data_IF_095819713351
#
_entry.id   IF_095819713351
#
_cell.length_a   1.000
_cell.length_b   1.000
_cell.length_c   1.000
_cell.angle_alpha   90.00
_cell.angle_beta   90.00
_cell.angle_gamma   90.00
#
_symmetry.space_group_name_H-M   'P 1'
#
loop_
_entity.id
_entity.type
_entity.pdbx_description
1 polymer ?
#
# COMPACT_ATOMS: atom_id res chain seq x y z
N UNK A 1 -27.74 -3.43 -40.60
CA UNK A 1 -27.08 -3.75 -38.97
C UNK A 1 -27.70 -2.94 -38.42
N UNK A 2 -27.99 -3.49 -37.16
CA UNK A 2 -27.82 -2.76 -36.18
C UNK A 2 -26.64 -2.65 -35.66
N UNK A 3 -25.93 -1.26 -35.55
CA UNK A 3 -24.89 -0.61 -34.90
C UNK A 3 -24.76 -1.44 -33.35
N UNK A 4 -24.65 -2.71 -33.23
CA UNK A 4 -23.76 -2.82 -31.88
C UNK A 4 -23.29 -2.22 -31.53
N UNK A 5 -23.57 -1.04 -30.03
CA UNK A 5 -22.54 -0.44 -29.31
C UNK A 5 -21.33 -0.75 -28.62
N UNK A 6 -20.56 -1.21 -29.13
CA UNK A 6 -19.33 -1.58 -28.39
C UNK A 6 -19.39 -1.65 -26.81
N UNK A 7 -19.08 -3.25 -26.65
CA UNK A 7 -19.02 -3.10 -25.07
C UNK A 7 -17.41 -2.84 -25.15
N UNK A 8 -17.89 -2.44 -23.39
CA UNK A 8 -17.24 -1.29 -22.36
C UNK A 8 -16.55 -2.35 -21.31
N UNK A 9 -15.63 -2.17 -21.34
CA UNK A 9 -14.93 -3.25 -19.92
C UNK A 9 -13.86 -2.46 -19.00
N UNK A 10 -13.94 -2.15 -17.61
CA UNK A 10 -13.05 -1.46 -17.00
C UNK A 10 -12.26 -2.85 -15.97
N UNK A 11 -10.99 -2.31 -16.66
CA UNK A 11 -9.55 -3.62 -16.21
C UNK A 11 -9.08 -2.98 -15.13
N UNK A 12 -9.48 -2.87 -13.67
CA UNK A 12 -8.73 -2.89 -12.81
C UNK A 12 -7.90 -3.42 -11.47
N UNK A 13 -6.72 -3.94 -11.79
CA UNK A 13 -6.27 -4.75 -11.08
C UNK A 13 -5.41 -4.43 -10.02
N UNK A 14 -4.63 -5.28 -9.49
CA UNK A 14 -3.37 -5.38 -8.57
C UNK A 14 -2.46 -5.87 -9.41
N UNK A 15 -0.73 -5.91 -8.84
CA UNK A 15 0.27 -6.66 -9.44
C UNK A 15 -0.36 -8.00 -8.37
N UNK A 16 0.46 -8.83 -9.43
CA UNK A 16 1.23 -10.02 -8.52
C UNK A 16 2.44 -9.97 -8.17
N UNK A 17 2.50 -9.59 -6.80
CA UNK A 17 4.01 -9.88 -6.19
C UNK A 17 4.77 -11.09 -6.64
N UNK A 18 6.16 -10.42 -6.98
CA UNK A 18 7.18 -11.06 -7.41
C UNK A 18 7.22 -11.75 -8.49
N UNK A 19 5.96 -11.46 -9.63
CA UNK A 19 5.95 -11.69 -11.05
C UNK A 19 5.13 -10.67 -11.63
N UNK A 20 4.20 -9.67 -11.85
CA UNK A 20 3.66 -9.14 -12.44
C UNK A 20 3.28 -7.50 -11.74
N UNK A 21 3.91 -6.42 -12.05
CA UNK A 21 3.42 -5.25 -11.90
C UNK A 21 1.80 -4.76 -11.98
N UNK A 22 1.48 -3.81 -12.30
CA UNK A 22 -0.35 -3.57 -11.99
C UNK A 22 -0.46 -3.40 -13.22
N UNK A 23 0.00 -2.66 -14.34
CA UNK A 23 0.32 -2.49 -15.56
C UNK A 23 0.17 -3.82 -16.58
N UNK A 24 1.31 -4.45 -16.55
CA UNK A 24 1.14 -5.67 -17.01
C UNK A 24 -0.13 -6.75 -16.94
N UNK A 25 -0.40 -6.89 -15.68
CA UNK A 25 -1.87 -7.16 -15.12
C UNK A 25 -2.70 -6.68 -16.13
N UNK A 26 -2.98 -5.54 -16.12
CA UNK A 26 -3.89 -5.05 -16.82
C UNK A 26 -3.80 -5.27 -18.43
N UNK A 27 -2.49 -5.25 -19.01
CA UNK A 27 -2.28 -5.40 -20.25
C UNK A 27 -2.48 -6.43 -20.40
N UNK A 28 -2.27 -7.38 -20.16
CA UNK A 28 -2.60 -9.13 -19.69
C UNK A 28 -4.60 -9.26 -20.29
N UNK A 29 -4.78 -9.04 -19.11
CA UNK A 29 -6.58 -8.97 -19.04
C UNK A 29 -6.83 -8.14 -20.51
N UNK A 30 -6.29 -6.95 -21.11
CA UNK A 30 -6.91 -6.43 -21.93
C UNK A 30 -6.35 -7.67 -23.19
N UNK A 31 -5.54 -8.13 -23.23
CA UNK A 31 -4.75 -8.69 -24.35
C UNK A 31 -6.34 -9.81 -24.27
N UNK A 32 -6.22 -10.52 -23.28
CA UNK A 32 -7.57 -11.76 -23.48
C UNK A 32 -9.02 -11.15 -23.93
N UNK A 33 -9.06 -10.21 -23.38
CA UNK A 33 -10.95 -9.22 -23.49
C UNK A 33 -10.83 -9.35 -25.05
N UNK A 34 -9.57 -9.23 -25.87
CA UNK A 34 -9.46 -8.73 -27.59
C UNK A 34 -8.89 -10.18 -28.04
N UNK A 35 -8.78 -11.00 -27.58
CA UNK A 35 -9.03 -12.40 -27.85
C UNK A 35 -10.66 -12.70 -28.23
N UNK A 36 -11.40 -12.46 -27.97
CA UNK A 36 -12.48 -12.86 -27.63
C UNK A 36 -13.77 -11.38 -28.08
N UNK A 37 -13.12 -10.35 -28.03
CA UNK A 37 -14.04 -9.07 -28.85
C UNK A 37 -12.91 -8.36 -29.11
N UNK A 38 -12.87 -8.29 -30.24
CA UNK A 38 -11.79 -7.52 -30.91
C UNK A 38 -12.22 -5.81 -30.91
N UNK A 39 -13.59 -5.78 -31.02
CA UNK A 39 -14.11 -4.42 -30.83
C UNK A 39 -14.91 -3.82 -29.61
N UNK A 40 -13.76 -4.16 -28.56
CA UNK A 40 -13.88 -3.79 -27.46
C UNK A 40 -13.35 -2.33 -26.47
N UNK A 41 -14.54 -2.04 -26.13
CA UNK A 41 -13.63 -0.51 -25.74
C UNK A 41 -12.92 -0.96 -23.93
N UNK A 42 -11.67 -1.04 -23.72
CA UNK A 42 -10.82 -1.38 -22.81
C UNK A 42 -10.14 -0.39 -21.92
N UNK A 43 -10.65 0.13 -20.77
CA UNK A 43 -9.69 1.16 -20.07
C UNK A 43 -9.43 0.24 -19.18
N UNK A 44 -8.22 0.43 -19.19
CA UNK A 44 -6.76 0.06 -18.14
C UNK A 44 -6.58 0.67 -17.30
N UNK A 45 -7.01 0.47 -15.83
CA UNK A 45 -6.53 1.24 -14.72
C UNK A 45 -5.80 0.41 -13.40
N UNK A 46 -4.59 0.44 -13.78
CA UNK A 46 -3.56 -0.30 -12.97
C UNK A 46 -4.13 0.25 -11.83
N UNK A 47 -4.33 -0.25 -10.55
CA UNK A 47 -4.85 0.04 -9.07
C UNK A 47 -3.24 -0.20 -8.14
N UNK A 48 -3.20 0.90 -7.48
CA UNK A 48 -2.05 0.54 -6.15
C UNK A 48 -2.68 1.05 -5.01
N UNK A 49 -1.74 0.13 -4.08
CA UNK A 49 -2.75 0.30 -2.41
C UNK A 49 -1.48 0.69 -1.47
N UNK A 50 -0.56 1.41 -2.05
CA UNK A 50 0.55 2.75 -1.11
C UNK A 50 1.67 1.06 -0.90
N UNK A 51 1.44 0.20 -1.50
CA UNK A 51 2.50 -0.68 -1.22
C UNK A 51 3.48 -0.42 -2.50
N UNK A 52 4.75 -1.72 -2.60
CA UNK A 52 5.78 -1.30 -3.66
C UNK A 52 5.22 -1.35 -5.33
N UNK A 53 5.81 -0.32 -5.81
CA UNK A 53 5.40 0.02 -7.29
C UNK A 53 4.82 1.30 -7.41
N UNK A 54 3.75 1.62 -6.35
CA UNK A 54 3.07 2.76 -6.01
C UNK A 54 3.46 3.92 -6.85
N UNK A 55 4.56 4.27 -6.55
CA UNK A 55 5.24 5.81 -6.70
C UNK A 55 5.59 5.17 -8.42
N UNK A 56 5.90 4.69 -8.78
CA UNK A 56 6.22 4.20 -10.09
C UNK A 56 5.00 4.31 -11.19
N UNK A 57 4.02 3.73 -10.97
CA UNK A 57 2.34 3.49 -11.03
C UNK A 57 2.13 5.01 -11.33
N UNK A 58 1.75 5.79 -10.34
CA UNK A 58 1.39 6.97 -10.05
C UNK A 58 1.83 8.20 -11.07
N UNK A 59 2.92 7.97 -10.77
CA UNK A 59 4.10 8.97 -11.56
C UNK A 59 3.61 8.63 -13.61
N UNK A 60 3.68 7.32 -14.10
CA UNK A 60 2.93 6.65 -15.17
C UNK A 60 1.50 7.28 -15.60
N UNK A 61 0.77 7.64 -14.45
CA UNK A 61 -0.61 7.67 -14.84
C UNK A 61 -0.56 9.15 -15.12
N UNK A 62 0.25 9.77 -13.85
CA UNK A 62 -0.19 11.36 -14.10
C UNK A 62 0.97 11.94 -14.80
N UNK A 63 1.71 11.32 -15.71
CA UNK A 63 3.14 11.95 -16.58
C UNK A 63 3.80 12.34 -16.13
N UNK A 64 4.35 12.48 -14.70
CA UNK A 64 5.18 12.64 -13.63
C UNK A 64 6.45 12.22 -13.79
N UNK A 65 7.34 12.11 -13.01
CA UNK A 65 8.98 11.67 -12.87
C UNK A 65 9.03 10.67 -11.67
N UNK A 66 9.84 9.50 -12.01
CA UNK A 66 10.78 8.63 -11.06
C UNK A 66 11.94 9.73 -10.66
N UNK A 67 12.45 9.52 -9.65
CA UNK A 67 13.59 10.43 -9.01
C UNK A 67 14.32 8.85 -8.13
N UNK A 68 15.19 8.70 -8.58
CA UNK A 68 15.94 7.54 -7.97
C UNK A 68 17.16 8.41 -7.58
N UNK A 69 17.28 7.64 -5.84
CA UNK A 69 18.45 7.69 -4.78
C UNK A 69 18.89 6.82 -4.01
N UNK A 70 19.70 7.47 -2.86
CA UNK A 70 20.30 6.11 -2.48
C UNK A 70 19.88 6.32 -0.89
N UNK A 71 19.55 5.87 -0.07
CA UNK A 71 19.15 5.99 1.56
C UNK A 71 19.83 5.50 1.96
N UNK A 72 19.24 5.37 3.46
CA UNK A 72 19.65 4.01 4.62
C UNK A 72 18.57 3.00 4.31
N UNK A 73 19.06 1.51 4.33
CA UNK A 73 17.98 0.58 3.93
C UNK A 73 17.68 0.40 5.51
N UNK A 74 16.16 -0.70 5.72
CA UNK A 74 16.02 -1.44 6.89
C UNK A 74 17.13 -1.58 7.88
N UNK A 75 18.02 -2.34 7.16
CA UNK A 75 19.19 -2.83 8.29
C UNK A 75 20.37 -2.05 8.45
N UNK A 76 20.37 -1.01 8.21
CA UNK A 76 21.52 0.32 8.45
C UNK A 76 22.31 0.36 7.53
N UNK A 77 22.15 -0.41 6.00
CA UNK A 77 22.79 -0.39 4.84
C UNK A 77 22.18 0.63 4.12
N UNK A 78 23.11 1.14 2.98
CA UNK A 78 22.93 1.94 2.16
C UNK A 78 21.84 1.19 1.10
N UNK A 79 20.72 1.25 0.62
CA UNK A 79 19.83 1.02 -0.68
C UNK A 79 19.64 1.79 -1.98
N UNK A 80 19.79 1.43 -2.89
CA UNK A 80 18.86 2.10 -4.09
C UNK A 80 17.36 2.08 -3.79
N UNK A 81 16.97 3.29 -3.55
CA UNK A 81 15.69 3.91 -3.82
C UNK A 81 15.00 4.59 -4.55
N UNK A 82 13.98 4.97 -4.67
CA UNK A 82 12.85 6.32 -5.45
C UNK A 82 12.25 6.76 -3.99
N UNK A 83 11.74 8.27 -5.21
CA UNK A 83 10.53 8.32 -4.74
C UNK A 83 9.47 8.90 -6.39
N UNK A 84 8.60 9.26 -6.49
CA UNK A 84 7.86 9.89 -7.24
C UNK A 84 7.17 11.50 -7.40
N UNK A 85 7.41 12.69 -8.36
CA UNK A 85 6.80 13.66 -8.20
C UNK A 85 5.62 13.28 -9.48
N UNK A 86 4.67 13.58 -9.17
CA UNK A 86 3.12 13.86 -9.83
C UNK A 86 2.98 15.06 -10.95
N UNK A 87 2.49 14.23 -12.07
CA UNK A 87 2.44 15.67 -13.13
C UNK A 87 1.41 16.30 -13.22
N UNK A 88 0.66 16.63 -11.93
CA UNK A 88 -0.94 17.27 -11.56
C UNK A 88 -0.96 18.52 -11.45
N UNK A 89 -1.45 19.39 -11.58
CA UNK A 89 -2.13 20.74 -11.16
C UNK A 89 -1.87 20.61 -10.50
N UNK A 90 -1.87 21.80 -9.70
CA UNK A 90 -1.52 22.14 -8.17
C UNK A 90 -0.17 22.15 -7.47
N UNK A 91 -0.24 21.74 -5.87
CA UNK A 91 0.80 21.83 -5.80
C UNK A 91 1.65 20.78 -5.81
N UNK A 92 3.24 20.78 -5.70
CA UNK A 92 4.33 20.19 -6.09
C UNK A 92 3.81 18.37 -5.07
N UNK A 93 3.50 17.12 -5.46
CA UNK A 93 2.94 16.29 -4.78
C UNK A 93 4.05 14.99 -5.14
N UNK A 94 4.64 14.61 -4.15
CA UNK A 94 5.47 13.10 -4.08
C UNK A 94 5.18 12.51 -3.63
N UNK A 95 4.71 11.05 -4.47
CA UNK A 95 4.63 9.70 -3.82
C UNK A 95 6.16 9.33 -2.75
N UNK A 96 5.64 8.56 -1.86
CA UNK A 96 7.25 8.32 -0.83
C UNK A 96 6.19 6.75 -0.66
N UNK A 97 7.14 5.71 -0.70
CA UNK A 97 6.90 4.02 -0.47
C UNK A 97 7.68 3.72 1.00
N UNK A 98 7.08 3.25 1.80
CA UNK A 98 7.60 2.92 2.53
C UNK A 98 8.39 1.63 2.26
N UNK A 99 7.83 0.91 1.22
CA UNK A 99 8.91 -0.52 0.96
C UNK A 99 9.72 0.13 -0.21
N UNK A 100 9.95 1.18 -0.55
CA UNK A 100 11.07 1.74 -1.53
C UNK A 100 12.38 1.97 -0.66
N UNK A 101 11.94 2.06 0.78
CA UNK A 101 13.71 2.11 1.69
C UNK A 101 13.67 1.20 3.10
N UNK A 102 12.11 0.95 3.35
CA UNK A 102 12.22 0.15 4.55
C UNK A 102 11.66 -1.35 4.64
N UNK A 103 11.10 -1.84 3.17
CA UNK A 103 10.20 -3.16 2.41
C UNK A 103 11.12 -4.27 3.62
N UNK A 104 9.75 -5.01 3.60
CA UNK A 104 10.47 -6.56 3.75
C UNK A 104 11.08 -7.22 3.28
N UNK A 105 10.69 -6.88 1.44
CA UNK A 105 11.84 -7.59 0.56
C UNK A 105 13.14 -6.93 1.00
N UNK A 106 13.31 -5.53 1.26
CA UNK A 106 15.24 -5.29 1.53
C UNK A 106 15.88 -5.68 2.66
N UNK A 107 15.22 -6.97 3.54
CA UNK A 107 15.12 -7.11 4.98
C UNK A 107 15.70 -8.85 4.12
N UNK A 108 16.97 -9.02 4.18
CA UNK A 108 17.93 -10.18 3.75
C UNK A 108 16.97 -11.34 5.10
N UNK A 109 16.50 -12.55 4.61
CA UNK A 109 15.76 -13.65 5.42
C UNK A 109 16.59 -13.87 6.97
N UNK A 110 17.84 -14.03 6.96
CA UNK A 110 18.64 -14.12 7.36
C UNK A 110 18.76 -12.76 8.77
N UNK A 111 18.82 -11.65 8.24
CA UNK A 111 18.12 -10.53 9.21
C UNK A 111 17.01 -10.15 9.83
N UNK A 112 16.20 -10.83 9.46
CA UNK A 112 14.92 -10.60 9.60
C UNK A 112 14.19 -10.33 11.21
N UNK A 113 14.65 -8.91 11.84
CA UNK A 113 14.70 -8.84 13.02
C UNK A 113 14.05 -7.55 13.36
N UNK A 114 12.75 -7.31 13.26
CA UNK A 114 12.06 -5.82 13.32
C UNK A 114 12.01 -5.35 14.89
N UNK A 115 12.86 -5.86 15.80
CA UNK A 115 13.10 -5.29 16.69
C UNK A 115 14.61 -4.16 16.65
N UNK A 116 15.28 -4.11 15.02
CA UNK A 116 16.66 -3.09 15.33
C UNK A 116 16.07 -3.03 13.48
N UNK A 117 15.16 -3.04 12.92
CA UNK A 117 15.16 -2.94 11.43
C UNK A 117 14.42 -1.30 11.59
N UNK A 118 15.24 -0.79 10.96
CA UNK A 118 14.69 0.88 10.68
C UNK A 118 13.84 1.33 9.36
N UNK A 119 12.99 2.24 9.68
CA UNK A 119 12.58 3.68 9.23
C UNK A 119 12.55 4.70 8.48
N UNK A 120 14.76 4.45 8.62
CA UNK A 120 15.01 6.14 8.47
C UNK A 120 15.31 6.47 7.08
N UNK A 121 15.64 5.38 6.15
CA UNK A 121 15.64 5.84 4.71
C UNK A 121 14.17 6.64 3.89
N UNK A 122 12.97 6.32 4.71
CA UNK A 122 11.67 6.86 4.59
C UNK A 122 11.90 7.97 4.97
N UNK A 123 12.27 8.78 5.76
CA UNK A 123 12.74 10.16 6.48
C UNK A 123 13.87 10.83 5.49
N UNK A 124 14.43 10.00 4.91
CA UNK A 124 15.43 10.46 3.88
C UNK A 124 14.81 10.55 2.59
N UNK A 125 13.80 9.92 2.04
CA UNK A 125 13.28 10.06 0.93
C UNK A 125 12.26 11.15 1.03
N UNK A 126 11.64 11.50 1.90
CA UNK A 126 10.74 12.59 2.61
C UNK A 126 11.50 14.09 2.11
N UNK A 127 12.43 13.66 3.14
CA UNK A 127 13.62 15.04 2.62
C UNK A 127 13.90 15.29 1.16
N UNK A 128 14.58 14.76 0.51
CA UNK A 128 14.80 14.84 -0.63
C UNK A 128 14.03 15.32 -1.76
N UNK A 129 12.50 14.18 -1.19
CA UNK A 129 10.97 14.98 -1.88
C UNK A 129 10.84 16.68 -1.67
N UNK A 130 11.03 16.93 -0.32
CA UNK A 130 10.74 18.59 -0.35
C UNK A 130 12.42 19.21 -1.07
N UNK A 131 13.48 18.71 -0.88
CA UNK A 131 14.33 19.43 -1.16
C UNK A 131 13.92 19.76 -2.88
N UNK A 132 13.09 18.56 -3.55
CA UNK A 132 12.76 19.02 -4.80
C UNK A 132 11.31 19.72 -5.31
N UNK A 133 10.83 20.23 -4.04
CA UNK A 133 10.03 21.48 -3.92
C UNK A 133 8.77 20.78 -3.68
N UNK A 134 8.92 19.79 -3.03
CA UNK A 134 7.25 18.92 -2.99
C UNK A 134 6.80 19.79 -1.55
N UNK A 135 5.60 20.34 -2.27
CA UNK A 135 4.53 20.99 -0.82
C UNK A 135 3.25 19.52 -0.18
N UNK A 136 3.25 18.79 -1.09
CA UNK A 136 2.76 17.23 -0.61
C UNK A 136 2.82 15.90 -0.85
N UNK A 137 3.21 15.37 -0.22
CA UNK A 137 3.71 13.92 0.55
C UNK A 137 2.88 12.98 0.18
N UNK A 138 2.39 11.89 -0.57
CA UNK A 138 1.65 10.83 -0.13
C UNK A 138 2.63 9.67 0.34
N UNK A 139 2.33 9.04 1.59
CA UNK A 139 3.47 8.50 2.19
C UNK A 139 2.55 7.05 1.86
N UNK A 140 2.49 6.04 0.90
CA UNK A 140 2.42 4.62 0.82
C UNK A 140 3.19 3.68 2.33
N UNK A 141 1.84 2.94 2.71
CA UNK A 141 2.27 2.05 3.63
C UNK A 141 2.13 0.76 3.44
N UNK A 142 2.30 0.35 2.66
CA UNK A 142 2.16 -0.91 2.09
C UNK A 142 3.75 -1.72 2.69
N UNK A 143 3.99 -3.40 2.54
CA UNK A 143 4.99 -4.06 2.46
C UNK A 143 6.25 -3.95 3.51
N UNK A 144 5.84 -2.51 4.90
CA UNK A 144 7.08 -2.80 5.32
C UNK A 144 8.08 -3.61 6.26
N UNK A 145 9.18 -3.61 6.72
CA UNK A 145 9.63 -4.47 6.88
C UNK A 145 10.33 -4.12 8.44
N UNK A 146 9.44 -3.09 9.13
CA UNK A 146 9.82 -2.13 10.46
C UNK A 146 8.89 -2.29 11.23
N UNK A 147 9.01 -2.28 12.77
CA UNK A 147 8.11 -2.08 13.38
C UNK A 147 8.58 -0.98 14.63
N UNK A 148 9.38 0.13 13.87
CA UNK A 148 9.87 0.96 15.06
C UNK A 148 8.97 2.25 15.27
N UNK A 149 7.46 2.76 15.14
CA UNK A 149 7.13 3.23 15.28
C UNK A 149 6.92 4.64 14.32
N UNK A 150 8.20 4.38 13.30
CA UNK A 150 8.53 5.91 12.14
C UNK A 150 9.49 6.43 12.99
N UNK A 151 9.98 5.74 14.52
CA UNK A 151 11.46 6.40 14.66
C UNK A 151 12.61 6.92 14.17
N UNK A 152 12.98 5.80 13.26
CA UNK A 152 13.83 5.98 12.13
C UNK A 152 13.12 7.22 11.07
N UNK A 153 12.15 7.22 10.85
CA UNK A 153 11.87 8.41 10.11
C UNK A 153 11.82 9.60 10.71
N UNK A 154 11.64 9.87 11.28
CA UNK A 154 11.55 11.15 12.16
C UNK A 154 12.79 11.65 12.60
N UNK A 155 13.47 10.67 13.10
CA UNK A 155 14.87 11.21 12.99
C UNK A 155 15.87 11.48 11.78
N UNK A 156 15.95 11.10 10.92
CA UNK A 156 15.86 11.86 9.75
C UNK A 156 15.88 12.79 9.57
N UNK A 157 14.35 13.17 9.66
CA UNK A 157 13.74 14.62 9.54
C UNK A 157 13.82 15.27 10.69
N UNK A 158 14.71 15.21 11.75
CA UNK A 158 15.83 16.01 12.75
C UNK A 158 15.14 15.95 13.90
N UNK A 159 14.20 15.05 14.23
CA UNK A 159 13.01 14.80 15.78
C UNK A 159 14.42 14.27 16.37
N UNK A 160 14.76 14.44 17.84
CA UNK A 160 15.62 13.50 18.54
C UNK A 160 14.73 12.67 19.70
N UNK A 161 14.94 11.56 19.53
CA UNK A 161 14.47 10.73 20.41
C UNK A 161 15.82 10.56 21.70
N UNK A 162 14.80 10.63 23.14
CA UNK A 162 15.78 10.65 24.02
C UNK A 162 15.22 9.61 25.09
N UNK A 163 16.58 8.98 25.52
CA UNK A 163 16.64 8.25 27.24
C UNK A 163 16.29 9.04 27.81
N UNK A 164 15.95 8.35 29.26
CA UNK A 164 16.01 9.05 31.05
C UNK A 164 17.44 9.88 31.00
N UNK A 165 18.70 9.40 30.50
CA UNK A 165 20.19 10.11 30.42
C UNK A 165 20.57 11.53 29.85
N UNK A 166 19.35 11.78 28.36
CA UNK A 166 19.26 12.63 27.33
C UNK A 166 20.45 12.16 26.30
N UNK A 167 20.48 10.73 26.05
CA UNK A 167 21.14 10.25 25.64
C UNK A 167 20.03 9.89 24.13
N UNK A 168 20.46 10.14 22.89
CA UNK A 168 19.76 9.62 21.94
C UNK A 168 19.67 7.99 21.26
N UNK A 169 18.27 7.80 21.04
CA UNK A 169 17.56 6.51 20.93
C UNK A 169 18.61 6.04 19.71
N UNK A 170 18.96 4.61 19.53
CA UNK A 170 19.78 3.75 18.02
C UNK A 170 18.58 3.53 17.55
N UNK A 171 18.64 3.36 16.31
CA UNK A 171 17.60 2.74 15.06
C UNK A 171 16.84 1.03 15.76
N UNK A 172 15.56 1.24 15.46
CA UNK A 172 15.17 -0.07 15.73
C UNK A 172 13.92 0.19 16.65
N UNK A 173 12.59 -0.90 16.58
CA UNK A 173 11.35 -0.71 17.57
C UNK A 173 11.92 -1.03 18.90
N UNK A 174 12.64 -2.25 18.99
CA UNK A 174 13.38 -2.38 20.50
C UNK A 174 13.63 -1.29 21.36
N UNK A 175 14.75 -0.48 20.20
CA UNK A 175 15.03 0.88 21.82
C UNK A 175 13.73 2.15 21.98
N UNK A 176 12.45 1.68 21.68
CA UNK A 176 11.96 2.50 22.11
C UNK A 176 11.06 2.24 23.29
N UNK A 177 11.33 1.02 23.54
CA UNK A 177 11.32 0.58 25.34
C UNK A 177 12.20 1.50 26.08
N UNK A 178 13.01 2.07 25.66
CA UNK A 178 13.95 2.86 26.62
C UNK A 178 13.67 4.97 26.14
N UNK A 179 12.50 5.36 25.60
CA UNK A 179 12.47 6.44 24.79
C UNK A 179 11.82 6.87 26.20
N UNK A 180 12.56 8.12 26.68
CA UNK A 180 12.18 9.07 27.53
C UNK A 180 11.46 10.09 26.89
N UNK A 181 11.81 10.95 25.93
CA UNK A 181 11.47 12.14 25.67
C UNK A 181 11.73 12.54 24.67
N UNK A 182 10.74 12.93 23.54
CA UNK A 182 10.94 13.70 22.35
C UNK A 182 10.70 14.95 22.10
N UNK A 183 12.05 15.20 21.53
CA UNK A 183 12.40 16.88 21.31
C UNK A 183 12.63 16.63 20.13
N UNK A 184 11.78 17.62 19.53
CA UNK A 184 11.31 18.56 17.99
C UNK A 184 11.88 19.56 17.94
N UNK A 185 13.00 20.02 18.24
CA UNK A 185 13.50 21.68 18.20
C UNK A 185 14.40 21.63 16.67
N UNK A 186 14.66 19.88 16.40
CA UNK A 186 15.31 20.12 15.09
C UNK A 186 14.61 19.35 14.25
N UNK A 187 13.28 19.52 14.08
CA UNK A 187 12.38 18.88 13.07
C UNK A 187 12.41 20.06 11.69
N UNK A 188 12.66 19.53 10.92
CA UNK A 188 12.75 20.25 9.19
C UNK A 188 11.42 21.26 9.05
N UNK A 189 12.35 22.44 8.95
CA UNK A 189 11.62 23.87 9.31
C UNK A 189 10.29 23.71 8.11
N UNK A 190 10.45 22.97 7.04
CA UNK A 190 9.11 22.98 5.80
C UNK A 190 7.92 21.95 6.77
N UNK A 191 8.39 21.30 7.58
CA UNK A 191 7.47 20.08 8.28
C UNK A 191 6.81 20.64 9.88
N UNK A 192 7.28 22.00 10.10
CA UNK A 192 6.68 22.51 10.89
C UNK A 192 4.89 23.08 11.13
N UNK A 193 4.63 22.74 12.06
CA UNK A 193 3.11 23.56 12.26
C UNK A 193 3.25 24.96 11.38
N UNK A 194 2.20 25.10 10.32
CA UNK A 194 1.83 26.02 9.55
C UNK A 194 2.87 26.70 8.19
N UNK A 195 3.58 25.67 7.72
CA UNK A 195 4.65 25.73 6.91
C UNK A 195 3.89 25.73 5.74
N UNK A 196 3.23 25.16 5.59
CA UNK A 196 2.67 24.54 4.41
C UNK A 196 2.43 22.93 3.54
N UNK A 197 3.60 22.65 4.53
CA UNK A 197 3.68 20.93 3.57
C UNK A 197 2.49 20.02 4.26
N UNK A 198 1.64 19.45 2.89
CA UNK A 198 1.21 18.41 3.61
C UNK A 198 1.61 17.44 3.56
N UNK A 199 1.14 16.23 4.53
CA UNK A 199 1.40 14.54 4.22
C UNK A 199 0.32 14.21 4.72
N UNK A 200 -0.08 13.01 3.48
CA UNK A 200 -1.52 12.34 3.33
C UNK A 200 -0.95 10.57 3.68
N UNK A 201 -1.34 10.04 4.53
CA UNK A 201 -0.39 8.57 4.97
C UNK A 201 -1.82 7.74 3.98
N UNK A 202 -1.24 7.20 3.50
CA UNK A 202 -2.00 6.29 2.20
C UNK A 202 -2.16 4.65 3.50
N UNK A 203 -2.92 4.73 4.48
CA UNK A 203 -2.93 3.23 5.45
C UNK A 203 -4.22 2.94 5.17
N UNK A 204 -4.05 1.14 6.24
CA UNK A 204 -5.48 0.47 6.24
C UNK A 204 -5.53 0.91 7.63
N UNK A 205 -7.06 1.79 7.73
CA UNK A 205 -7.79 2.24 9.02
C UNK A 205 -8.04 1.42 10.00
N UNK A 206 -7.68 -0.54 10.00
CA UNK A 206 -8.00 -1.66 10.82
C UNK A 206 -6.92 -1.94 11.61
N UNK A 207 -5.97 -0.75 11.29
CA UNK A 207 -4.34 -1.07 12.16
C UNK A 207 -4.25 0.26 13.33
N UNK A 208 -4.22 -0.54 13.90
CA UNK A 208 -3.92 0.02 15.40
C UNK A 208 -2.70 0.26 16.64
N UNK A 209 -2.15 0.82 17.18
CA UNK A 209 -0.68 0.98 17.48
C UNK A 209 -0.66 -0.46 18.72
N UNK A 210 -1.70 -0.09 19.91
CA UNK A 210 -1.77 -0.74 20.72
C UNK A 210 -2.66 -2.11 21.14
N UNK A 211 -2.54 -2.53 22.17
CA UNK A 211 -3.76 -3.77 22.50
C UNK A 211 -3.57 -5.23 22.37
N UNK A 212 -4.38 -5.94 22.16
CA UNK A 212 -4.46 -7.06 21.62
C UNK A 212 -4.67 -7.78 19.96
N UNK A 213 -5.04 -6.49 19.61
CA UNK A 213 -4.65 -6.72 18.11
C UNK A 213 -4.12 -5.27 17.32
N UNK A 214 -2.95 -4.95 18.54
CA UNK A 214 -2.22 -3.68 18.15
C UNK A 214 -1.25 -4.25 17.03
N UNK A 215 -0.59 -3.81 16.05
CA UNK A 215 0.70 -4.04 15.19
C UNK A 215 1.28 -4.80 15.79
N UNK A 216 2.21 -4.76 16.91
CA UNK A 216 3.40 -6.00 16.85
C UNK A 216 2.69 -6.72 17.04
N UNK A 217 1.99 -6.97 17.58
CA UNK A 217 1.31 -8.70 17.97
C UNK A 217 0.81 -9.29 16.58
N UNK A 218 0.13 -8.51 15.65
CA UNK A 218 -0.72 -8.88 14.33
C UNK A 218 0.71 -8.74 13.81
N UNK A 219 1.42 -8.05 13.37
CA UNK A 219 2.46 -7.76 11.85
C UNK A 219 3.95 -8.29 12.58
N UNK A 220 4.84 -8.35 13.20
CA UNK A 220 5.80 -8.00 13.84
C UNK A 220 6.26 -9.84 13.48
N UNK A 221 5.34 -11.09 13.91
CA UNK A 221 6.09 -12.31 13.65
C UNK A 221 6.24 -12.61 11.56
N UNK A 222 5.75 -11.81 10.87
CA UNK A 222 5.89 -11.70 9.75
C UNK A 222 6.80 -11.36 8.91
N UNK A 223 7.69 -10.33 9.67
CA UNK A 223 8.81 -9.67 9.69
C UNK A 223 9.58 -10.39 10.26
N UNK A 224 9.76 -11.55 11.18
CA UNK A 224 10.36 -12.73 11.94
C UNK A 224 10.81 -12.60 12.98
N UNK A 225 9.84 -11.47 14.17
CA UNK A 225 10.04 -11.56 15.03
C UNK A 225 9.56 -13.20 15.87
N UNK A 226 9.87 -13.30 16.84
CA UNK A 226 10.20 -14.55 18.00
C UNK A 226 9.07 -14.16 19.04
N UNK A 227 8.11 -14.86 19.57
CA UNK A 227 7.12 -14.48 20.72
C UNK A 227 7.91 -13.30 21.81
N UNK A 228 8.97 -13.79 21.83
CA UNK A 228 9.80 -12.80 23.17
C UNK A 228 9.33 -11.42 22.60
N UNK A 229 10.31 -11.53 20.85
CA UNK A 229 10.39 -10.24 20.63
C UNK A 229 9.20 -9.31 20.07
N UNK A 230 7.77 -10.13 20.07
CA UNK A 230 6.70 -9.53 19.98
C UNK A 230 6.02 -8.67 21.08
N UNK A 231 6.49 -9.58 22.10
CA UNK A 231 6.27 -8.66 23.67
C UNK A 231 6.53 -7.80 23.98
N UNK A 232 8.19 -7.45 23.72
CA UNK A 232 9.14 -6.21 23.64
C UNK A 232 8.32 -4.98 22.91
N UNK A 233 8.54 -5.32 21.21
CA UNK A 233 7.29 -4.49 20.50
C UNK A 233 6.35 -4.40 20.89
N UNK A 234 5.65 -4.69 21.13
CA UNK A 234 4.05 -4.39 22.35
C UNK A 234 4.20 -3.28 23.48
N UNK A 235 5.34 -3.82 24.37
CA UNK A 235 5.66 -2.60 25.34
C UNK A 235 6.45 -1.76 24.75
N UNK A 236 7.36 -1.25 23.65
CA UNK A 236 7.57 -0.51 22.96
C UNK A 236 6.58 0.54 22.24
N UNK A 237 5.90 0.09 21.52
CA UNK A 237 4.31 0.72 21.28
C UNK A 237 3.34 1.28 22.22
N UNK A 238 3.44 0.64 23.28
CA UNK A 238 2.81 1.34 24.90
C UNK A 238 3.67 2.30 24.57
N UNK A 239 5.37 2.37 25.20
CA UNK A 239 5.58 3.39 25.21
C UNK A 239 5.98 4.52 24.37
N UNK A 240 5.91 4.23 23.10
CA UNK A 240 5.70 5.44 21.86
C UNK A 240 4.46 6.02 22.41
N UNK A 241 3.65 5.77 22.26
CA UNK A 241 1.93 6.25 22.16
C UNK A 241 2.41 6.93 23.41
N UNK A 242 2.60 6.81 25.05
CA UNK A 242 2.49 7.08 26.20
C UNK A 242 3.35 8.44 26.00
N UNK A 243 4.61 8.53 25.19
CA UNK A 243 5.96 9.87 25.04
C UNK A 243 5.01 10.65 24.34
N UNK A 244 4.70 10.04 23.36
CA UNK A 244 3.99 11.65 21.82
C UNK A 244 2.84 11.66 22.83
N UNK A 245 2.12 11.37 24.01
CA UNK A 245 0.73 11.77 23.63
C UNK A 245 1.11 12.85 25.20
N UNK A 246 2.43 12.53 25.94
CA UNK A 246 2.90 13.41 26.97
C UNK A 246 3.61 14.54 26.28
N UNK A 247 4.57 14.55 25.13
CA UNK A 247 5.55 15.44 24.69
C UNK A 247 5.30 16.69 23.67
N UNK A 248 4.47 15.52 22.11
CA UNK A 248 3.75 16.10 21.21
C UNK A 248 2.14 17.08 21.54
N UNK A 249 2.27 18.18 21.86
CA UNK A 249 1.09 19.36 21.72
C UNK A 249 0.58 19.39 20.38
N UNK A 250 1.58 19.06 19.44
CA UNK A 250 1.24 19.09 18.00
C UNK A 250 -0.02 18.20 17.26
N UNK A 251 -0.19 17.24 17.79
CA UNK A 251 -1.20 16.06 17.72
C UNK A 251 -2.38 16.42 17.06
N UNK A 252 -3.28 15.73 16.00
CA UNK A 252 -4.95 16.39 15.86
C UNK A 252 -5.44 16.27 16.93
N UNK A 253 -6.36 17.02 16.87
CA UNK A 253 -7.37 17.01 18.38
C UNK A 253 -8.35 15.30 18.16
N UNK A 254 -8.74 14.98 19.20
CA UNK A 254 -9.20 13.69 19.03
C UNK A 254 -9.42 12.46 18.48
N UNK A 255 -7.51 12.48 17.58
CA UNK A 255 -6.58 11.04 17.96
C UNK A 255 -6.12 10.61 19.04
N UNK A 256 -6.88 9.17 18.83
CA UNK A 256 -6.17 8.40 19.99
C UNK A 256 -5.20 7.70 19.51
N UNK A 257 -3.86 7.90 19.78
CA UNK A 257 -2.73 7.37 19.23
C UNK A 257 -2.76 5.86 19.40
N UNK A 258 -3.40 4.95 20.58
CA UNK A 258 -3.48 3.53 20.67
C UNK A 258 -4.19 2.83 20.03
N UNK A 259 -5.43 3.12 19.70
CA UNK A 259 -6.40 2.49 19.07
C UNK A 259 -7.35 3.55 17.61
N UNK A 260 -6.82 4.55 17.77
CA UNK A 260 -6.60 4.87 16.03
C UNK A 260 -7.08 4.75 14.99
N UNK A 261 -7.94 4.75 14.22
CA UNK A 261 -7.45 4.42 12.72
C UNK A 261 -6.41 4.97 11.88
N UNK A 262 -5.44 3.45 11.69
CA UNK A 262 -4.12 3.67 10.80
C UNK A 262 -2.85 3.92 11.45
N UNK A 263 -3.50 4.12 13.12
CA UNK A 263 -1.77 4.43 13.98
C UNK A 263 -1.03 3.31 14.02
N UNK A 264 -1.56 2.52 13.69
CA UNK A 264 -0.44 1.20 13.59
C UNK A 264 0.15 0.87 12.19
N UNK A 265 -0.46 1.52 11.39
CA UNK A 265 0.44 1.20 9.95
C UNK A 265 1.68 1.36 9.67
N UNK A 266 2.04 0.40 9.15
CA UNK A 266 3.61 -0.11 8.94
C UNK A 266 4.61 -0.32 10.14
N UNK A 267 4.35 -0.78 11.01
CA UNK A 267 4.87 -0.82 12.54
C UNK A 267 4.71 -0.06 13.40
N UNK A 268 3.32 0.93 13.29
CA UNK A 268 3.44 1.71 14.34
C UNK A 268 3.69 3.48 14.02
N UNK A 269 4.58 3.14 12.20
CA UNK A 269 4.53 4.65 12.01
C UNK A 269 3.32 5.47 11.09
N UNK A 270 2.30 5.02 11.10
CA UNK A 270 0.99 5.83 11.60
C UNK A 270 0.94 6.68 12.75
N UNK A 271 0.76 6.06 13.67
CA UNK A 271 1.38 7.10 15.12
C UNK A 271 2.38 8.02 15.05
N UNK A 272 3.42 8.07 14.95
CA UNK A 272 4.35 9.01 15.04
C UNK A 272 4.07 10.00 13.84
N UNK A 273 4.06 9.50 12.80
CA UNK A 273 4.06 10.46 11.86
C UNK A 273 2.89 11.62 11.82
N UNK A 274 1.81 11.12 12.57
CA UNK A 274 0.57 11.96 12.59
C UNK A 274 0.70 12.58 13.68
N UNK A 275 1.15 12.07 14.91
CA UNK A 275 1.29 12.81 16.30
C UNK A 275 2.30 14.13 16.00
N UNK A 276 3.47 13.50 15.28
CA UNK A 276 4.78 14.72 14.80
C UNK A 276 4.45 15.67 14.05
N UNK A 277 4.08 15.03 12.87
CA UNK A 277 4.10 15.60 11.32
C UNK A 277 2.80 16.14 11.09
N UNK A 278 1.64 15.88 11.68
CA UNK A 278 0.44 16.36 11.89
C UNK A 278 0.00 15.63 10.41
N UNK A 279 0.06 14.36 9.98
CA UNK A 279 -0.23 13.66 9.33
C UNK A 279 -1.31 13.26 8.97
N UNK A 280 -2.04 13.25 7.80
CA UNK A 280 -4.06 12.92 7.79
C UNK A 280 -3.75 11.37 7.84
N UNK A 281 -4.38 10.52 8.33
CA UNK A 281 -4.31 8.82 8.35
C UNK A 281 -5.53 8.86 7.46
N UNK A 282 -5.45 8.35 6.33
CA UNK A 282 -6.37 8.52 4.88
C UNK A 282 -6.42 6.68 4.49
N UNK A 283 -7.45 6.29 4.59
CA UNK A 283 -7.95 4.86 4.08
C UNK A 283 -6.96 4.76 2.71
N UNK A 284 -6.34 3.82 2.39
CA UNK A 284 -5.23 3.70 1.08
C UNK A 284 -5.48 4.13 -0.44
N UNK A 285 -7.34 4.14 -0.65
CA UNK A 285 -7.57 4.11 -1.95
C UNK A 285 -8.41 5.13 -1.78
N UNK A 286 -8.29 6.36 -1.00
CA UNK A 286 -9.04 7.53 -0.48
C UNK A 286 -7.75 8.65 -1.36
N UNK A 287 -6.53 8.12 -0.88
CA UNK A 287 -5.18 8.82 -1.40
C UNK A 287 -4.36 8.45 -2.75
N UNK A 288 -4.70 7.53 -2.56
CA UNK A 288 -3.80 6.63 -4.42
C UNK A 288 -4.97 6.56 -5.23
N UNK A 289 -6.31 6.63 -5.43
CA UNK A 289 -7.11 6.71 -6.19
C UNK A 289 -7.56 7.98 -6.73
N UNK A 290 -6.92 9.31 -5.74
CA UNK A 290 -7.48 10.77 -6.25
C UNK A 290 -6.99 11.42 -7.31
N UNK A 291 -5.92 10.45 -7.75
CA UNK A 291 -5.77 10.95 -9.23
C UNK A 291 -6.41 10.03 -10.34
N UNK A 292 -7.27 9.21 -10.29
CA UNK A 292 -8.36 8.40 -11.27
C UNK A 292 -9.24 8.07 -11.10
N UNK A 293 -10.40 9.04 -12.38
CA UNK A 293 -11.91 8.81 -12.06
C UNK A 293 -12.32 7.78 -12.29
N UNK A 294 -11.78 6.60 -11.78
CA UNK A 294 -12.21 4.93 -11.61
C UNK A 294 -14.02 5.04 -11.34
N UNK A 295 -14.60 5.57 -10.83
CA UNK A 295 -16.27 5.79 -10.43
C UNK A 295 -17.11 6.12 -11.98
N UNK A 296 -16.48 7.30 -12.56
CA UNK A 296 -17.25 7.46 -13.84
C UNK A 296 -16.96 6.34 -15.03
N UNK A 297 -15.55 6.31 -15.41
CA UNK A 297 -15.37 4.50 -16.03
C UNK A 297 -16.15 3.41 -15.85
N UNK A 298 -16.26 3.00 -14.19
CA UNK A 298 -17.05 1.91 -14.12
C UNK A 298 -18.76 2.34 -14.39
N UNK A 299 -19.10 3.44 -14.09
CA UNK A 299 -20.76 3.72 -14.64
C UNK A 299 -21.03 3.52 -15.69
N UNK A 300 -20.29 3.73 -16.35
CA UNK A 300 -20.19 3.31 -17.92
C UNK A 300 -19.81 2.18 -18.49
N UNK A 301 -19.13 1.39 -17.76
CA UNK A 301 -19.08 -0.43 -18.02
C UNK A 301 -19.71 -1.16 -18.05
N UNK A 302 -19.71 -2.40 -18.95
CA UNK A 302 -20.58 -3.49 -19.57
C UNK A 302 -19.80 -4.58 -17.97
N UNK A 303 -18.92 -4.78 -17.68
CA UNK A 303 -18.11 -5.20 -16.88
C UNK A 303 -16.98 -4.79 -16.55
N UNK A 304 -16.71 -5.33 -15.20
CA UNK A 304 -15.63 -4.88 -14.44
C UNK A 304 -14.73 -5.77 -14.18
N UNK A 305 -13.64 -5.96 -14.80
CA UNK A 305 -12.47 -6.89 -14.16
C UNK A 305 -11.80 -6.88 -13.44
N UNK A 306 -10.93 -7.52 -12.14
CA UNK A 306 -9.53 -6.83 -11.46
C UNK A 306 -8.94 -7.77 -11.10
N UNK A 307 -7.97 -8.36 -10.39
CA UNK A 307 -6.81 -9.23 -10.09
C UNK A 307 -6.60 -8.65 -9.00
N UNK A 308 -5.42 -9.89 -8.50
CA UNK A 308 -4.71 -10.18 -7.62
C UNK A 308 -3.79 -11.47 -7.62
N UNK A 309 -2.81 -11.25 -6.87
CA UNK A 309 -2.04 -12.64 -6.80
C UNK A 309 -2.39 -13.86 -6.03
N UNK A 310 -3.20 -13.74 -5.02
CA UNK A 310 -4.49 -14.31 -4.31
C UNK A 310 -5.57 -14.06 -4.17
N UNK A 311 -6.83 -14.68 -4.31
CA UNK A 311 -7.83 -14.06 -3.81
C UNK A 311 -8.49 -15.26 -2.48
N UNK A 312 -8.52 -14.97 -1.41
CA UNK A 312 -8.65 -15.61 -0.55
C UNK A 312 -9.15 -14.86 1.27
N UNK A 313 -9.47 -15.56 2.12
CA UNK A 313 -9.91 -14.32 3.50
C UNK A 313 -9.58 -13.24 3.78
N UNK A 314 -8.58 -12.82 3.24
CA UNK A 314 -7.31 -11.62 3.46
C UNK A 314 -8.23 -10.82 2.20
N UNK A 315 -8.72 -11.03 1.09
CA UNK A 315 -9.09 -10.11 0.34
C UNK A 315 -10.43 -8.95 0.99
N UNK A 316 -10.96 -9.86 1.41
CA UNK A 316 -12.66 -8.97 2.09
C UNK A 316 -11.90 -8.06 3.29
N UNK A 317 -10.66 -8.06 3.79
CA UNK A 317 -9.93 -7.02 4.74
C UNK A 317 -9.77 -5.44 4.09
N UNK A 318 -9.88 -4.99 2.67
CA UNK A 318 -9.59 -3.89 2.15
C UNK A 318 -8.50 -4.33 0.77
N UNK A 319 -9.09 -5.18 0.40
CA UNK A 319 -7.84 -5.62 -0.91
C UNK A 319 -8.41 -5.24 -1.70
N UNK A 320 -7.44 -4.90 -2.69
CA UNK A 320 -8.00 -3.89 -4.44
C UNK A 320 -8.92 -4.97 -4.99
N UNK A 321 -8.98 -5.77 -5.00
CA UNK A 321 -10.66 -6.62 -5.72
C UNK A 321 -11.93 -6.37 -5.08
N UNK A 322 -11.71 -5.88 -3.36
CA UNK A 322 -12.81 -5.88 -2.79
C UNK A 322 -13.13 -4.49 -2.89
N UNK A 323 -12.11 -3.26 -3.09
CA UNK A 323 -12.84 -2.21 -3.40
C UNK A 323 -13.14 -1.69 -4.30
N UNK A 324 -12.82 -2.28 -5.43
CA UNK A 324 -13.22 -2.40 -6.89
C UNK A 324 -14.65 -3.15 -6.82
N UNK A 325 -14.74 -4.24 -6.56
CA UNK A 325 -16.50 -4.81 -6.65
C UNK A 325 -17.34 -3.74 -5.50
N UNK A 326 -16.97 -3.19 -4.45
CA UNK A 326 -17.72 -1.85 -3.82
C UNK A 326 -18.01 -1.19 -4.60
N UNK A 327 -17.57 -0.23 -5.28
CA UNK A 327 -17.43 0.97 -6.07
C UNK A 327 -18.41 0.14 -7.32
N UNK A 328 -17.91 -0.73 -8.20
CA UNK A 328 -18.60 -1.09 -9.25
C UNK A 328 -20.18 -1.69 -8.57
N UNK A 329 -20.34 -2.21 -7.44
CA UNK A 329 -22.09 -2.65 -7.21
C UNK A 329 -22.74 -1.27 -6.58
N UNK A 330 -22.36 -0.03 -6.54
CA UNK A 330 -22.55 1.39 -6.38
C UNK A 330 -22.96 1.34 -7.96
N UNK A 331 -22.50 1.44 -8.45
CA UNK A 331 -23.40 1.68 -9.97
C UNK A 331 -24.17 0.53 -10.44
N UNK A 332 -24.22 -0.54 -9.84
CA UNK A 332 -25.11 -1.96 -10.40
C UNK A 332 -24.36 -2.65 -11.62
N UNK A 333 -23.08 -2.49 -11.47
CA UNK A 333 -22.14 -3.24 -12.47
C UNK A 333 -21.81 -5.03 -11.76
N UNK A 334 -21.23 -5.85 -12.64
CA UNK A 334 -20.90 -6.86 -12.78
C UNK A 334 -19.38 -6.65 -12.53
N UNK A 335 -18.43 -8.11 -11.49
CA UNK A 335 -17.32 -7.89 -11.33
C UNK A 335 -16.93 -9.23 -11.46
N UNK A 336 -15.83 -9.57 -12.15
CA UNK A 336 -14.94 -10.60 -12.49
C UNK A 336 -13.72 -10.93 -11.97
N UNK A 337 -12.97 -11.35 -10.81
CA UNK A 337 -11.79 -11.13 -10.37
C UNK A 337 -11.20 -12.25 -10.91
N UNK A 338 -9.75 -12.47 -11.25
CA UNK A 338 -8.48 -13.39 -11.66
C UNK A 338 -7.61 -13.39 -10.54
N UNK A 339 -7.15 -14.50 -10.16
CA UNK A 339 -6.37 -14.66 -8.98
C UNK A 339 -5.29 -15.54 -9.46
N UNK A 340 -3.79 -15.32 -8.98
CA UNK A 340 -2.63 -16.45 -9.06
C UNK A 340 -2.86 -17.90 -8.70
N UNK A 341 -3.71 -17.51 -7.62
CA UNK A 341 -4.15 -18.64 -6.12
C UNK A 341 -5.60 -17.90 -6.02
N UNK A 342 -6.44 -19.49 -5.76
CA UNK A 342 -7.77 -19.08 -4.71
C UNK A 342 -7.22 -19.69 -3.68
N UNK A 343 -7.02 -19.32 -2.59
CA UNK A 343 -6.77 -19.53 -1.17
C UNK A 343 -8.14 -20.06 -0.13
N UNK A 344 -7.51 -20.29 0.79
CA UNK A 344 -8.42 -20.78 1.98
C UNK A 344 -9.62 -19.57 2.01
N UNK A 345 -10.90 -19.99 2.63
CA UNK A 345 -12.26 -19.18 2.16
C UNK A 345 -12.18 -18.30 1.50
N UNK A 346 -11.60 -18.42 0.37
CA UNK A 346 -12.44 -17.60 -1.11
C UNK A 346 -13.57 -17.06 -1.22
N UNK A 347 -14.49 -17.68 -0.76
CA UNK A 347 -15.84 -17.63 -1.09
C UNK A 347 -16.74 -16.46 -0.47
N UNK A 348 -16.23 -16.09 0.95
CA UNK A 348 -16.11 -15.13 1.74
C UNK A 348 -16.23 -13.80 0.31
N UNK A 349 -15.53 -13.78 -0.59
CA UNK A 349 -15.38 -12.50 -1.00
C UNK A 349 -16.28 -12.39 -2.61
N UNK A 350 -17.45 -13.48 -2.28
CA UNK A 350 -19.02 -13.29 -3.08
C UNK A 350 -20.14 -12.35 -2.23
N UNK A 351 -19.81 -12.07 -0.91
CA UNK A 351 -20.72 -11.22 -0.40
C UNK A 351 -19.73 -9.97 0.57
N UNK A 352 -18.68 -9.38 -0.95
CA UNK A 352 -18.20 -8.26 -0.84
C UNK A 352 -18.24 -7.60 -2.34
N UNK A 353 -19.34 -8.53 -3.43
CA UNK A 353 -19.76 -8.29 -4.09
C UNK A 353 -18.96 -8.49 -5.36
N UNK A 354 -17.81 -9.75 -5.40
CA UNK A 354 -17.26 -10.21 -6.29
C UNK A 354 -18.47 -10.77 -7.23
N UNK A 355 -19.08 -11.24 -8.00
CA UNK A 355 -19.83 -12.05 -8.73
C UNK A 355 -19.20 -13.43 -9.46
N UNK A 356 -18.25 -13.16 -9.37
CA UNK A 356 -17.15 -14.62 -9.87
C UNK A 356 -15.46 -14.34 -9.78
N UNK A 357 -14.85 -15.24 -9.45
CA UNK A 357 -13.53 -15.45 -9.53
C UNK A 357 -13.42 -16.50 -10.06
N UNK A 358 -11.55 -16.43 -10.78
CA UNK A 358 -11.19 -17.75 -11.79
C UNK A 358 -9.67 -17.75 -10.88
N UNK A 359 -9.25 -18.91 -10.97
CA UNK A 359 -7.34 -19.02 -11.22
C UNK A 359 -6.71 -19.03 -12.26
N UNK A 360 -5.74 -18.44 -12.65
CA UNK A 360 -4.88 -18.29 -13.87
C UNK A 360 -4.42 -19.67 -14.27
N UNK A 361 -4.27 -19.92 -13.40
CA UNK A 361 -2.97 -21.22 -13.40
C UNK A 361 -4.00 -22.24 -14.53
N UNK A 362 -3.43 -23.02 -15.77
CA UNK A 362 -4.06 -23.67 -16.72
C UNK A 362 -4.16 -25.55 -15.73
N UNK A 363 -2.79 -25.89 -14.99
CA UNK A 363 -2.89 -26.66 -14.59
C UNK A 363 -1.51 -26.86 -13.33
N UNK A 364 -1.51 -27.65 -12.44
CA UNK A 364 -0.71 -27.70 -11.45
C UNK A 364 0.95 -27.36 -11.93
N UNK A 365 1.58 -26.43 -11.84
CA UNK A 365 2.55 -25.91 -12.59
C UNK A 365 3.77 -25.46 -11.40
N UNK A 366 4.85 -25.46 -11.03
CA UNK A 366 5.99 -24.99 -10.58
C UNK A 366 5.90 -23.31 -10.06
N UNK A 367 6.52 -23.34 -8.62
CA UNK A 367 6.28 -21.74 -8.27
C UNK A 367 7.05 -20.64 -9.47
N UNK A 368 8.25 -21.36 -10.25
CA UNK A 368 9.06 -20.34 -10.96
C UNK A 368 8.38 -20.49 -11.99
N UNK A 369 7.76 -21.46 -12.76
CA UNK A 369 6.94 -21.15 -14.16
C UNK A 369 6.04 -20.20 -13.94
N UNK A 370 5.29 -20.50 -12.57
CA UNK A 370 4.29 -19.49 -12.34
C UNK A 370 4.39 -18.46 -12.55
N UNK A 371 5.20 -17.67 -11.60
CA UNK A 371 6.18 -16.33 -11.43
C UNK A 371 6.58 -15.85 -13.15
N UNK A 372 7.46 -16.64 -13.87
CA UNK A 372 7.74 -16.19 -15.13
C UNK A 372 6.61 -16.08 -16.42
N UNK A 373 5.97 -17.19 -16.32
CA UNK A 373 4.79 -17.53 -17.26
C UNK A 373 3.41 -16.44 -17.04
N UNK A 374 2.88 -16.01 -15.62
CA UNK A 374 1.67 -15.10 -15.03
C UNK A 374 1.21 -13.98 -16.03
N UNK A 375 2.08 -13.28 -17.12
CA UNK A 375 1.22 -12.87 -18.05
C UNK A 375 0.70 -13.49 -19.22
N UNK A 376 1.49 -14.60 -19.42
CA UNK A 376 0.76 -15.64 -20.73
C UNK A 376 -0.84 -16.65 -20.31
N UNK A 377 -0.47 -16.97 -18.37
CA UNK A 377 -1.83 -17.69 -17.78
C UNK A 377 -2.75 -16.32 -17.85
N UNK A 378 -2.66 -15.20 -17.28
CA UNK A 378 -3.72 -14.51 -17.05
C UNK A 378 -4.03 -14.27 -18.40
N UNK A 379 -3.43 -13.77 -19.75
CA UNK A 379 -4.08 -13.40 -20.59
C UNK A 379 -5.14 -14.76 -21.05
N UNK A 380 -4.95 -15.75 -21.39
CA UNK A 380 -5.17 -17.50 -21.26
C UNK A 380 -6.78 -17.79 -20.79
N UNK A 381 -6.37 -17.13 -19.28
CA UNK A 381 -7.82 -17.56 -18.29
C UNK A 381 -8.52 -16.31 -18.23
N UNK A 382 -8.42 -15.09 -19.17
CA UNK A 382 -9.01 -13.87 -19.39
C UNK A 382 -9.76 -14.39 -20.50
N UNK A 383 -9.08 -14.98 -21.60
CA UNK A 383 -9.76 -15.93 -22.74
C UNK A 383 -10.83 -16.55 -22.37
N UNK A 384 -10.88 -17.64 -21.52
CA UNK A 384 -11.73 -18.67 -21.18
C UNK A 384 -12.65 -17.93 -20.49
N UNK A 385 -12.60 -17.25 -19.45
CA UNK A 385 -13.66 -16.40 -18.59
C UNK A 385 -14.51 -15.39 -19.77
N UNK A 386 -14.03 -14.92 -20.45
CA UNK A 386 -14.80 -13.86 -21.64
C UNK A 386 -15.22 -14.81 -22.45
N UNK A 387 -14.95 -16.11 -22.59
CA UNK A 387 -16.48 -17.41 -23.44
C UNK A 387 -16.79 -17.86 -22.76
N UNK A 388 -17.06 -18.35 -21.17
CA UNK A 388 -18.18 -18.76 -20.46
C UNK A 388 -19.07 -17.03 -20.74
N UNK A 389 -18.79 -16.21 -20.29
CA UNK A 389 -19.89 -14.80 -19.74
C UNK A 389 -20.30 -14.37 -21.01
N UNK A 390 -19.70 -14.32 -22.31
CA UNK A 390 -20.33 -14.45 -23.51
C UNK A 390 -21.31 -15.88 -24.03
N UNK A 391 -21.20 -16.96 -23.25
CA UNK A 391 -21.46 -18.14 -23.47
C UNK A 391 -23.62 -18.04 -22.67
N UNK A 392 -22.95 -17.56 -21.36
CA UNK A 392 -23.95 -17.08 -20.49
C UNK A 392 -25.02 -16.12 -20.57
N UNK A 393 -24.73 -15.29 -21.55
CA UNK A 393 -24.81 -13.72 -22.38
C UNK A 393 -26.26 -14.47 -23.08
N UNK A 394 -26.05 -15.65 -23.74
CA UNK A 394 -27.02 -16.49 -24.45
C UNK A 394 -27.90 -17.01 -24.04
N UNK A 395 -27.97 -17.38 -22.99
CA UNK A 395 -28.60 -18.55 -22.26
C UNK A 395 -29.23 -17.74 -21.28
N UNK A 396 -29.01 -16.52 -20.98
CA UNK A 396 -30.35 -15.41 -20.28
C UNK A 396 -31.75 -14.98 -21.14
N UNK A 397 -31.55 -14.87 -22.30
CA UNK A 397 -32.37 -14.15 -23.33
C UNK A 397 -33.29 -15.34 -24.19
#
# INVERSE_FOLDING_TARGET
MPSSTPLRFVVAPSGFKESLGADEVASAIAAGIRRVVPGAIVNSVPLVDGGEGSARALAGATLGKVIDTVVTGPVGKPVDSHFALLGTDGPVTAVVEMAAAAGLSLVPRDMRDPTVTTSRGVGELIRTALDYGAERILLGCGDSGTSDGGAGLLQALGVRLLDADGLELGDGGGELTRLDHVDMSGLDPRLSPGSGSEIRVACNPHNILCGPSGVARVFAPQKGATSEQVEVLSAAMERWAEVLERDVSTRPPGLNLRTGPGTGASGGMGAGVAAVLRAELLPRFEVMLDHVDLDSLIATADLVLTAEGSIDQQTPKGKIPTEVARRAKLHGKPVVALAGTIGLDARANYDCGIDAFAGILPSPVELVEALERGAEFLTDATERAMRLILIGATLGR
#
